data_IF_602526821848
#
_entry.id   IF_602526821848
#
_cell.length_a   1.000
_cell.length_b   1.000
_cell.length_c   1.000
_cell.angle_alpha   90.00
_cell.angle_beta   90.00
_cell.angle_gamma   90.00
#
_symmetry.space_group_name_H-M   'P 1'
#
loop_
_entity.id
_entity.type
_entity.pdbx_description
1 polymer ?
#
# COMPACT_ATOMS: atom_id res chain seq x y z
N UNK A 1 22.04 8.99 30.24
CA UNK A 1 21.18 7.57 30.01
C UNK A 1 20.10 8.30 31.00
N UNK A 2 18.50 8.76 30.61
CA UNK A 2 17.47 9.08 30.81
C UNK A 2 16.06 8.20 30.56
N UNK A 3 15.68 7.49 31.97
CA UNK A 3 14.35 6.79 31.69
C UNK A 3 13.17 7.06 31.87
N UNK A 4 12.46 6.94 31.33
CA UNK A 4 10.91 8.02 31.18
C UNK A 4 9.91 6.86 31.45
N UNK A 5 8.81 7.06 32.54
CA UNK A 5 8.25 6.34 33.04
C UNK A 5 6.96 6.80 32.27
N UNK A 6 5.78 6.19 31.86
CA UNK A 6 4.35 6.98 31.72
C UNK A 6 4.39 8.20 31.66
N UNK A 7 3.99 8.90 30.64
CA UNK A 7 3.53 10.53 31.20
C UNK A 7 5.06 11.17 31.42
N UNK A 8 5.99 10.83 31.81
CA UNK A 8 7.59 11.49 31.55
C UNK A 8 7.72 11.92 30.16
N UNK A 9 8.19 13.19 30.19
CA UNK A 9 9.21 13.56 29.20
C UNK A 9 10.46 13.92 29.33
N UNK A 10 11.31 14.37 28.14
CA UNK A 10 12.72 15.26 28.23
C UNK A 10 12.81 15.82 27.14
N UNK A 11 13.60 16.31 26.91
CA UNK A 11 13.84 17.53 25.73
C UNK A 11 15.15 16.63 24.97
N UNK A 12 15.02 16.60 23.51
CA UNK A 12 15.44 15.81 22.29
C UNK A 12 16.35 16.80 21.91
N UNK A 13 17.48 16.23 21.32
CA UNK A 13 18.33 17.08 20.06
C UNK A 13 17.07 16.99 18.96
N UNK A 14 18.09 18.09 18.45
CA UNK A 14 17.44 18.77 16.62
C UNK A 14 17.67 17.55 16.18
N UNK A 15 17.63 17.65 14.64
CA UNK A 15 18.22 16.41 13.76
C UNK A 15 17.38 15.17 13.59
N UNK A 16 18.33 14.16 13.23
CA UNK A 16 18.10 13.01 12.93
C UNK A 16 18.42 11.85 14.25
N UNK A 17 16.91 11.45 14.65
CA UNK A 17 17.19 10.80 15.87
C UNK A 17 16.72 9.57 15.61
N UNK A 18 17.80 7.99 16.15
CA UNK A 18 17.41 7.12 15.89
C UNK A 18 16.55 6.27 16.94
N UNK A 19 15.17 5.93 16.82
CA UNK A 19 13.99 5.20 17.53
C UNK A 19 14.58 3.70 17.75
N UNK A 20 14.47 3.11 18.75
CA UNK A 20 14.59 1.77 18.13
C UNK A 20 13.07 0.68 19.90
N UNK A 21 11.94 0.25 18.50
CA UNK A 21 11.42 -0.42 19.36
C UNK A 21 11.66 -1.55 19.78
N UNK A 22 12.08 -2.16 20.87
CA UNK A 22 12.23 -3.79 21.19
C UNK A 22 11.08 -4.77 22.04
N UNK A 23 11.03 -5.61 21.69
CA UNK A 23 10.09 -6.24 22.63
C UNK A 23 10.40 -8.00 22.11
N UNK A 24 10.16 -8.65 23.07
CA UNK A 24 10.21 -10.13 23.07
C UNK A 24 8.93 -10.47 22.32
N UNK A 25 9.94 -11.00 20.78
CA UNK A 25 8.26 -11.79 20.06
C UNK A 25 7.61 -12.97 20.66
N UNK A 26 6.41 -12.94 20.49
CA UNK A 26 5.50 -13.97 21.42
C UNK A 26 4.75 -14.92 20.22
N UNK A 27 5.03 -16.25 20.33
CA UNK A 27 4.76 -17.43 18.93
C UNK A 27 3.50 -17.11 18.69
N UNK A 28 2.92 -17.14 17.46
CA UNK A 28 1.51 -16.61 16.80
C UNK A 28 0.81 -15.50 16.78
N UNK A 29 1.75 -14.76 16.93
CA UNK A 29 1.07 -13.16 17.36
C UNK A 29 2.25 -12.10 17.32
N UNK A 30 2.22 -11.56 15.99
CA UNK A 30 2.88 -10.35 15.55
C UNK A 30 2.63 -8.85 16.30
N UNK A 31 3.64 -7.85 16.47
CA UNK A 31 3.20 -6.85 16.05
C UNK A 31 3.64 -5.70 15.72
N UNK A 32 3.09 -5.04 15.14
CA UNK A 32 3.34 -4.23 14.25
C UNK A 32 3.31 -2.64 15.02
N UNK A 33 4.48 -2.18 14.10
CA UNK A 33 5.02 -0.53 14.85
C UNK A 33 4.89 -0.09 13.44
N UNK A 34 4.35 1.69 14.23
CA UNK A 34 3.77 2.62 13.00
C UNK A 34 4.26 3.78 13.96
N UNK A 35 4.81 4.49 12.74
CA UNK A 35 4.32 6.01 13.33
C UNK A 35 3.44 7.25 12.75
N UNK A 36 2.89 8.06 13.84
CA UNK A 36 1.82 8.81 12.21
C UNK A 36 2.45 10.16 13.33
N UNK A 37 2.38 11.45 12.13
CA UNK A 37 3.10 12.48 12.43
C UNK A 37 1.36 13.28 12.11
N UNK A 38 1.50 13.89 12.87
CA UNK A 38 0.22 14.87 13.64
C UNK A 38 0.27 16.19 13.34
N UNK A 39 -0.85 17.01 13.11
CA UNK A 39 -1.01 18.34 12.96
C UNK A 39 -1.13 18.93 14.25
N UNK A 40 -1.28 20.14 14.68
CA UNK A 40 -1.70 20.97 15.84
C UNK A 40 -3.08 19.94 16.18
N UNK A 41 -4.26 19.80 15.48
CA UNK A 41 -4.98 19.14 16.01
C UNK A 41 -4.83 17.74 16.47
N UNK A 42 -3.55 17.30 16.45
CA UNK A 42 -3.99 15.54 16.91
C UNK A 42 -4.03 14.81 15.78
N UNK A 43 -4.27 15.25 14.40
CA UNK A 43 -4.77 14.37 13.57
C UNK A 43 -3.82 14.28 12.28
N UNK A 44 -4.05 13.07 11.62
CA UNK A 44 -3.28 12.88 9.88
C UNK A 44 -3.52 13.75 9.06
N UNK A 45 -2.91 14.50 8.15
CA UNK A 45 -3.54 15.02 6.92
C UNK A 45 -4.27 13.93 5.56
N UNK A 46 -3.45 12.73 5.82
CA UNK A 46 -3.60 11.86 5.05
C UNK A 46 -2.51 10.85 4.58
N UNK A 47 -2.42 10.09 3.93
CA UNK A 47 -1.34 8.99 3.93
C UNK A 47 -0.33 9.12 4.06
N UNK A 48 0.10 10.38 3.54
CA UNK A 48 1.87 11.03 3.80
C UNK A 48 1.99 11.17 5.06
N UNK A 49 1.05 11.06 6.10
CA UNK A 49 1.59 11.18 7.63
C UNK A 49 1.49 9.98 8.18
N UNK A 50 2.14 8.82 7.99
CA UNK A 50 2.28 7.41 8.45
C UNK A 50 2.47 6.49 7.71
N UNK A 51 3.87 5.99 8.61
CA UNK A 51 4.90 5.48 8.55
C UNK A 51 4.95 4.21 9.22
N UNK A 52 4.89 2.67 8.34
CA UNK A 52 4.63 1.55 9.13
C UNK A 52 5.17 0.86 7.81
N UNK A 53 5.29 -0.50 7.69
CA UNK A 53 6.05 -1.71 7.27
C UNK A 53 5.81 -1.69 5.53
N UNK A 54 4.21 -0.75 5.19
CA UNK A 54 3.65 -0.76 4.13
C UNK A 54 4.25 0.45 3.58
N UNK A 55 4.66 1.47 4.28
CA UNK A 55 4.72 2.71 4.23
C UNK A 55 6.07 3.29 4.83
N UNK A 56 7.56 3.01 4.16
CA UNK A 56 8.74 2.94 5.23
C UNK A 56 9.17 4.27 5.11
N UNK A 57 8.79 5.14 4.51
CA UNK A 57 9.30 6.59 4.33
C UNK A 57 8.02 7.43 4.11
N UNK A 58 8.16 8.74 4.87
CA UNK A 58 7.18 10.03 4.95
C UNK A 58 7.82 10.82 4.78
N UNK A 59 6.84 12.10 5.01
CA UNK A 59 7.02 13.19 5.05
C UNK A 59 8.50 13.99 4.27
N UNK A 60 8.32 13.79 2.88
CA UNK A 60 10.06 13.90 2.07
C UNK A 60 11.27 12.69 2.86
N UNK A 61 10.76 11.68 3.61
CA UNK A 61 12.06 10.72 4.25
C UNK A 61 12.39 11.72 5.45
N UNK A 62 11.96 12.44 5.97
CA UNK A 62 11.68 12.75 7.77
C UNK A 62 11.62 11.83 8.39
N UNK A 63 10.73 10.99 8.72
CA UNK A 63 10.26 10.17 8.90
C UNK A 63 10.79 8.73 7.98
N UNK A 64 11.50 7.69 8.63
CA UNK A 64 11.72 6.61 8.47
C UNK A 64 11.84 5.21 8.60
N UNK A 65 10.65 4.05 8.29
CA UNK A 65 11.13 3.07 9.33
C UNK A 65 12.34 1.93 8.35
N UNK A 66 13.61 2.14 9.10
CA UNK A 66 15.04 1.58 8.23
C UNK A 66 15.21 0.26 9.18
N UNK A 67 14.38 -0.37 10.24
CA UNK A 67 14.49 -1.80 10.33
C UNK A 67 12.86 -2.76 10.97
N UNK A 68 12.78 -3.32 10.31
CA UNK A 68 11.24 -4.21 10.72
C UNK A 68 11.64 -5.36 10.67
N UNK A 69 12.18 -6.09 12.15
CA UNK A 69 11.77 -7.37 12.39
C UNK A 69 11.75 -8.07 13.88
N UNK A 70 11.10 -9.20 13.67
CA UNK A 70 10.95 -9.82 15.39
C UNK A 70 11.36 -9.50 16.31
N UNK A 71 11.15 -8.60 17.49
CA UNK A 71 11.32 -8.00 18.62
C UNK A 71 12.00 -7.24 18.27
N UNK A 72 12.17 -6.55 17.19
CA UNK A 72 13.16 -5.10 16.86
C UNK A 72 12.30 -4.24 15.51
N UNK A 73 12.29 -3.13 16.08
CA UNK A 73 12.13 -2.21 14.90
C UNK A 73 12.63 -1.14 15.25
N UNK A 74 13.27 -0.38 14.10
CA UNK A 74 13.93 0.93 14.19
C UNK A 74 13.59 2.29 13.27
N UNK A 75 13.29 3.34 13.68
CA UNK A 75 12.70 4.47 12.81
C UNK A 75 13.97 5.30 12.70
N UNK A 76 14.48 6.04 11.84
CA UNK A 76 14.51 7.29 11.78
C UNK A 76 14.02 8.47 11.68
N UNK A 77 14.15 9.43 12.45
CA UNK A 77 13.29 10.43 12.59
C UNK A 77 14.06 12.11 12.93
N UNK A 78 13.79 12.76 11.69
CA UNK A 78 14.25 14.02 11.33
C UNK A 78 13.60 15.09 11.75
N UNK A 79 13.78 15.28 13.10
CA UNK A 79 12.90 16.71 13.62
C UNK A 79 12.83 17.73 12.96
N UNK A 80 13.91 18.29 12.31
CA UNK A 80 13.92 19.50 12.02
C UNK A 80 13.95 19.78 10.16
N UNK A 81 13.45 18.32 9.63
CA UNK A 81 13.05 18.37 8.52
C UNK A 81 11.73 18.34 8.35
N UNK A 82 10.73 17.75 9.57
CA UNK A 82 9.32 18.13 9.16
C UNK A 82 8.77 19.32 8.80
N UNK A 83 7.58 18.68 7.79
CA UNK A 83 6.80 19.57 7.23
C UNK A 83 6.12 20.60 8.70
N UNK A 84 6.33 21.76 8.82
CA UNK A 84 6.25 22.67 9.64
C UNK A 84 4.69 22.48 10.19
N UNK A 85 3.64 21.78 9.26
CA UNK A 85 2.64 21.53 9.74
C UNK A 85 2.09 20.71 10.70
N UNK A 86 3.02 20.08 11.03
CA UNK A 86 3.37 18.93 12.30
C UNK A 86 3.74 19.13 13.10
N UNK A 87 3.06 19.03 14.25
CA UNK A 87 3.70 19.71 16.04
C UNK A 87 3.89 18.15 16.61
N UNK A 88 3.80 16.84 16.09
CA UNK A 88 3.68 15.85 16.58
C UNK A 88 4.16 14.55 15.79
N UNK A 89 4.89 13.84 16.13
CA UNK A 89 4.93 12.11 15.72
C UNK A 89 4.66 11.17 16.61
N UNK A 90 3.44 10.79 16.85
CA UNK A 90 3.61 9.43 17.54
C UNK A 90 4.08 7.89 17.01
N UNK A 91 4.29 7.34 17.80
CA UNK A 91 5.22 5.98 18.06
C UNK A 91 3.80 4.80 18.41
N UNK A 92 3.61 4.01 17.97
CA UNK A 92 2.77 2.81 18.20
C UNK A 92 3.28 1.21 17.68
N UNK A 93 2.32 0.97 18.37
CA UNK A 93 2.40 -0.91 17.96
C UNK A 93 1.22 -1.81 18.06
N UNK A 94 0.60 -2.10 17.25
CA UNK A 94 -0.30 -2.57 17.64
C UNK A 94 -0.42 -4.62 17.10
N UNK A 95 -0.91 -5.42 18.01
CA UNK A 95 -1.23 -6.87 17.82
C UNK A 95 -2.21 -6.94 16.86
N UNK A 96 -1.29 -7.67 15.57
CA UNK A 96 -1.66 -8.41 14.00
C UNK A 96 -2.97 -9.38 14.44
N UNK A 97 -4.35 -8.60 13.94
CA UNK A 97 -5.29 -9.37 13.55
C UNK A 97 -6.00 -9.63 15.56
N UNK A 98 -5.15 -9.00 16.47
CA UNK A 98 -5.89 -8.80 17.78
C UNK A 98 -5.81 -10.50 18.23
N UNK A 99 -4.55 -11.34 17.66
CA UNK A 99 -4.26 -12.26 18.48
C UNK A 99 -3.50 -12.70 19.58
N UNK A 100 -3.09 -11.32 20.02
CA UNK A 100 -2.76 -11.50 21.76
C UNK A 100 -3.47 -10.16 22.43
N UNK A 101 -2.67 -10.16 23.43
CA UNK A 101 -3.16 -8.81 24.57
C UNK A 101 -1.17 -8.47 24.95
N UNK A 102 -1.19 -7.06 24.65
CA UNK A 102 0.10 -6.41 25.59
C UNK A 102 0.49 -7.10 26.55
N UNK A 103 -0.38 -7.92 27.56
CA UNK A 103 0.03 -8.52 28.75
C UNK A 103 0.87 -9.73 28.41
N UNK A 104 0.51 -9.90 26.89
CA UNK A 104 1.89 -11.65 26.75
C UNK A 104 3.15 -10.41 25.90
N UNK A 105 3.55 -9.21 26.18
CA UNK A 105 4.47 -8.86 25.65
C UNK A 105 5.43 -7.82 26.93
N UNK A 106 5.73 -9.01 28.04
CA UNK A 106 6.74 -8.26 29.30
C UNK A 106 7.88 -7.28 29.22
N UNK A 107 8.19 -7.05 27.88
CA UNK A 107 9.85 -6.62 27.99
C UNK A 107 9.71 -5.33 26.56
N UNK A 108 8.45 -5.01 26.62
CA UNK A 108 8.69 -3.46 25.26
C UNK A 108 9.24 -1.96 26.04
N UNK A 109 10.08 -2.00 24.92
CA UNK A 109 10.82 -0.92 25.48
C UNK A 109 11.15 0.22 24.05
N UNK A 110 11.07 1.59 24.36
CA UNK A 110 11.63 2.38 23.17
C UNK A 110 12.50 2.95 24.20
N UNK A 111 13.58 3.18 22.80
CA UNK A 111 14.88 3.61 22.89
C UNK A 111 14.96 5.05 22.20
N UNK A 112 15.40 6.19 22.19
CA UNK A 112 16.15 7.12 21.27
C UNK A 112 17.15 7.45 21.51
N UNK A 113 17.98 7.43 20.85
CA UNK A 113 19.61 7.69 20.16
C UNK A 113 19.59 9.47 21.16
N UNK A 114 20.82 9.44 21.94
CA UNK A 114 20.90 10.39 22.95
C UNK A 114 21.05 10.17 24.23
N UNK A 115 20.53 8.86 24.72
CA UNK A 115 20.25 8.01 25.66
C UNK A 115 19.11 7.95 26.41
N UNK A 116 18.06 8.12 25.83
CA UNK A 116 16.56 7.97 26.63
C UNK A 116 15.67 6.68 26.47
N UNK A 117 15.68 5.73 27.32
CA UNK A 117 14.99 4.77 27.46
C UNK A 117 13.36 4.66 28.01
N UNK A 118 12.38 3.74 27.47
CA UNK A 118 10.70 4.63 27.73
C UNK A 118 10.30 3.05 27.77
N UNK A 119 10.79 2.42 29.39
CA UNK A 119 10.07 0.93 29.33
C UNK A 119 8.49 0.86 29.47
N UNK A 120 8.16 0.16 28.88
CA UNK A 120 6.46 0.21 28.63
C UNK A 120 6.09 -1.17 29.68
N UNK A 121 5.43 -0.25 30.96
CA UNK A 121 4.64 -1.53 31.41
C UNK A 121 3.50 -2.04 30.66
N UNK A 122 3.47 -3.41 30.91
CA UNK A 122 2.42 -4.04 29.72
C UNK A 122 1.63 -5.04 30.77
N UNK A 123 2.05 -5.38 31.97
CA UNK A 123 1.67 -6.32 32.65
C UNK A 123 0.01 -6.19 33.47
N UNK A 124 -0.84 -6.84 33.14
CA UNK A 124 -2.07 -6.76 32.92
C UNK A 124 -3.23 -5.99 31.53
N UNK A 125 -2.34 -5.44 30.64
CA UNK A 125 -2.47 -4.63 29.38
C UNK A 125 -3.37 -5.69 29.10
N UNK A 126 -4.55 -5.33 28.60
CA UNK A 126 -5.98 -6.12 27.89
C UNK A 126 -6.31 -5.56 26.41
N UNK A 127 -5.64 -4.49 26.25
CA UNK A 127 -5.70 -3.63 25.16
C UNK A 127 -4.69 -4.73 23.74
N UNK A 128 -4.88 -4.03 22.85
CA UNK A 128 -4.02 -4.97 21.03
C UNK A 128 -3.87 -3.95 20.43
N UNK A 129 -3.88 -2.35 21.02
CA UNK A 129 -3.06 -1.15 20.30
C UNK A 129 -2.60 -0.49 21.40
N UNK A 130 -1.30 0.05 21.32
CA UNK A 130 -0.83 1.42 22.04
C UNK A 130 -0.45 2.10 21.46
N UNK A 131 -0.53 3.71 21.98
CA UNK A 131 0.96 4.53 21.56
C UNK A 131 1.99 4.65 22.55
N UNK A 132 3.67 3.88 22.21
CA UNK A 132 4.37 4.10 23.24
C UNK A 132 4.61 4.87 23.34
N UNK A 133 5.11 6.12 22.32
CA UNK A 133 5.86 7.48 22.66
C UNK A 133 5.22 8.41 21.66
N UNK A 134 5.97 9.92 21.88
CA UNK A 134 5.68 10.99 21.46
C UNK A 134 7.19 12.11 21.21
N UNK A 135 7.18 12.23 19.94
CA UNK A 135 7.40 13.45 19.96
C UNK A 135 6.84 14.95 19.73
N UNK A 136 6.92 15.73 20.30
CA UNK A 136 5.99 16.97 20.61
C UNK A 136 6.70 18.51 20.77
N UNK A 137 6.75 19.23 19.80
CA UNK A 137 7.16 20.75 20.13
C UNK A 137 6.20 21.44 21.08
N UNK A 138 7.04 22.09 22.43
CA UNK A 138 6.58 22.76 22.98
C UNK A 138 7.62 23.83 23.52
N UNK A 139 7.09 25.43 22.95
CA UNK A 139 7.33 26.50 22.88
C UNK A 139 8.96 26.65 22.11
N UNK A 140 8.78 25.74 20.94
CA UNK A 140 9.60 26.23 20.00
C UNK A 140 10.64 24.62 20.27
N UNK A 141 10.38 23.74 21.15
CA UNK A 141 11.68 23.05 21.84
C UNK A 141 11.03 21.85 21.89
N UNK A 142 11.32 20.99 20.78
CA UNK A 142 11.10 19.45 20.45
C UNK A 142 11.36 18.48 21.79
N UNK A 143 10.45 17.18 22.00
CA UNK A 143 10.37 16.46 23.54
C UNK A 143 10.34 14.87 22.92
N UNK A 144 10.08 14.30 24.05
CA UNK A 144 9.89 12.72 23.70
C UNK A 144 9.14 12.57 25.37
N UNK A 145 7.92 12.20 24.75
CA UNK A 145 7.29 12.02 25.97
C UNK A 145 7.07 10.17 25.97
N UNK A 146 7.32 9.36 26.94
CA UNK A 146 6.53 8.07 27.07
C UNK A 146 4.99 8.15 27.65
N UNK A 147 4.25 7.36 26.92
CA UNK A 147 3.10 7.68 26.91
C UNK A 147 2.25 6.33 27.41
N UNK A 148 2.58 5.29 26.66
CA UNK A 148 1.90 3.92 27.29
C UNK A 148 0.41 4.13 27.64
N UNK A 149 -0.25 4.52 26.54
CA UNK A 149 -1.94 4.43 26.46
C UNK A 149 -2.58 3.35 25.47
N UNK A 150 -2.95 3.08 26.08
CA UNK A 150 -4.04 1.27 25.25
C UNK A 150 -5.35 1.87 24.59
N UNK A 151 -5.88 1.12 23.43
CA UNK A 151 -6.93 0.81 22.58
C UNK A 151 -6.95 -0.13 22.89
N UNK A 152 -8.43 -0.94 23.10
CA UNK A 152 -8.72 -1.87 22.69
C UNK A 152 -9.49 -2.09 21.72
N UNK A 153 -9.52 -3.30 21.21
CA UNK A 153 -9.94 -3.20 19.54
C UNK A 153 -9.01 -3.10 18.66
N UNK A 154 -7.71 -2.72 18.66
CA UNK A 154 -6.22 -3.17 17.85
C UNK A 154 -6.13 -1.57 16.88
N UNK A 155 -5.81 -1.62 15.71
CA UNK A 155 -5.12 -0.61 14.83
C UNK A 155 -6.35 0.29 14.38
N UNK A 156 -7.56 -0.15 14.29
CA UNK A 156 -8.96 0.64 13.79
C UNK A 156 -9.11 1.94 14.79
N UNK A 157 -9.67 1.41 16.50
CA UNK A 157 -9.78 2.46 17.27
C UNK A 157 -8.58 3.37 17.46
N UNK A 158 -7.26 2.84 17.32
CA UNK A 158 -5.83 4.10 17.28
C UNK A 158 -6.32 4.70 16.25
N UNK A 159 -6.26 4.13 14.81
CA UNK A 159 -6.37 5.21 13.60
C UNK A 159 -7.14 5.90 13.77
N UNK A 160 -8.32 5.65 13.93
CA UNK A 160 -9.24 6.62 14.39
C UNK A 160 -8.80 7.80 15.47
N UNK A 161 -8.57 7.33 16.29
CA UNK A 161 -8.12 8.65 17.08
C UNK A 161 -7.06 9.54 17.12
N UNK A 162 -6.10 8.91 15.83
CA UNK A 162 -5.62 10.07 14.80
C UNK A 162 -6.23 10.73 13.65
N UNK A 163 -7.34 10.49 13.48
CA UNK A 163 -8.43 11.25 12.50
C UNK A 163 -8.51 10.10 10.93
N UNK A 164 -7.62 9.13 11.16
CA UNK A 164 -7.92 7.66 10.32
C UNK A 164 -9.51 7.53 9.96
N UNK A 165 -10.03 7.74 8.97
CA UNK A 165 -11.60 7.62 8.22
C UNK A 165 -10.91 6.02 7.99
N UNK A 166 -11.55 4.77 8.43
CA UNK A 166 -11.21 3.38 8.40
C UNK A 166 -12.66 3.08 7.13
N UNK A 167 -12.46 2.94 6.34
CA UNK A 167 -13.92 2.65 5.44
C UNK A 167 -14.66 0.99 6.02
N UNK A 168 -15.72 1.39 6.11
CA UNK A 168 -16.61 0.30 7.22
C UNK A 168 -16.75 -0.40 5.35
N UNK A 169 -16.62 -1.76 5.52
CA UNK A 169 -17.07 -3.00 4.44
C UNK A 169 -18.93 -1.88 4.49
N UNK A 170 -18.54 -2.19 2.70
CA UNK A 170 -20.03 -1.55 2.11
C UNK A 170 -21.00 -2.81 2.42
N UNK A 171 -22.06 -2.59 2.92
CA UNK A 171 -23.41 -2.90 2.84
C UNK A 171 -23.57 -3.70 1.78
N UNK A 172 -24.05 -4.84 2.13
CA UNK A 172 -24.07 -6.01 0.29
C UNK A 172 -25.11 -5.01 0.14
N UNK A 173 -25.38 -4.91 -1.36
CA UNK A 173 -26.53 -4.25 -1.61
C UNK A 173 -27.70 -5.19 -1.64
N UNK A 174 -29.09 -4.33 -1.35
CA UNK A 174 -30.08 -5.37 -1.21
C UNK A 174 -30.82 -5.57 -2.22
N UNK A 175 -31.36 -7.08 -3.11
CA UNK A 175 -31.72 -7.34 -4.18
C UNK A 175 -32.66 -6.02 -4.57
N UNK A 176 -32.70 -5.92 -6.26
CA UNK A 176 -32.79 -4.25 -7.01
C UNK A 176 -34.66 -5.52 -7.20
N UNK A 177 -35.57 -4.73 -6.77
CA UNK A 177 -37.20 -4.43 -7.43
C UNK A 177 -36.93 -4.09 -8.68
N UNK A 178 -37.44 -4.74 -9.66
CA UNK A 178 -37.67 -4.44 -11.27
C UNK A 178 -37.81 -2.71 -11.29
N UNK A 179 -37.44 -1.80 -12.40
CA UNK A 179 -37.37 -0.42 -12.78
C UNK A 179 -39.07 -0.31 -13.32
N UNK A 180 -39.96 0.47 -12.31
CA UNK A 180 -40.75 1.28 -13.09
C UNK A 180 -40.38 2.98 -13.84
N UNK A 181 -40.85 3.10 -14.60
CA UNK A 181 -40.31 4.65 -15.47
C UNK A 181 -40.69 5.78 -14.52
N UNK A 182 -39.72 6.86 -14.17
CA UNK A 182 -40.06 7.72 -12.67
C UNK A 182 -39.72 9.46 -13.98
N UNK A 183 -39.72 10.42 -14.61
CA UNK A 183 -39.56 11.21 -15.00
C UNK A 183 -38.16 12.39 -14.42
N UNK A 184 -37.62 12.81 -15.27
CA UNK A 184 -36.26 13.74 -14.54
C UNK A 184 -36.59 14.48 -14.15
N UNK A 185 -35.58 14.95 -12.59
CA UNK A 185 -35.38 15.97 -11.70
C UNK A 185 -34.61 16.91 -12.49
N UNK A 186 -34.37 18.51 -11.67
CA UNK A 186 -33.85 19.26 -12.69
C UNK A 186 -32.17 19.28 -11.53
N UNK A 187 -31.55 19.87 -11.73
CA UNK A 187 -29.83 20.20 -11.35
C UNK A 187 -29.90 20.21 -9.95
N UNK A 188 -29.43 19.52 -9.05
CA UNK A 188 -28.56 20.24 -8.01
C UNK A 188 -27.57 20.89 -7.64
N UNK A 189 -27.16 21.69 -6.71
CA UNK A 189 -26.21 22.43 -6.54
C UNK A 189 -25.02 21.65 -6.00
N UNK A 190 -23.75 21.82 -5.75
CA UNK A 190 -22.91 21.12 -6.02
C UNK A 190 -22.70 20.54 -4.38
N UNK A 191 -22.50 19.63 -4.06
CA UNK A 191 -21.92 19.21 -2.53
C UNK A 191 -20.63 19.57 -2.17
N UNK A 192 -20.17 19.62 -0.72
CA UNK A 192 -19.01 19.85 -0.40
C UNK A 192 -18.05 18.19 -0.34
N UNK A 193 -16.49 18.46 -0.97
CA UNK A 193 -16.00 17.38 -1.07
C UNK A 193 -15.90 16.66 0.28
N UNK A 194 -15.43 15.20 -0.24
CA UNK A 194 -15.47 13.70 0.99
C UNK A 194 -14.21 14.70 1.57
N UNK A 195 -14.31 13.88 3.24
CA UNK A 195 -13.00 13.50 3.34
C UNK A 195 -11.94 12.66 3.30
N UNK A 196 -10.85 12.28 3.46
CA UNK A 196 -10.13 11.44 3.42
C UNK A 196 -10.09 10.35 4.06
N UNK A 197 -10.04 9.22 3.00
CA UNK A 197 -10.19 8.00 3.34
C UNK A 197 -9.11 7.03 3.87
N UNK A 198 -8.70 6.37 4.80
CA UNK A 198 -7.41 5.62 5.42
C UNK A 198 -8.02 4.15 5.29
N UNK A 199 -7.20 3.30 4.36
CA UNK A 199 -8.08 1.63 4.22
C UNK A 199 -6.93 1.15 4.90
N UNK A 200 -7.18 0.58 6.49
CA UNK A 200 -6.35 -0.16 6.88
C UNK A 200 -6.27 -1.87 7.16
N UNK A 201 -7.26 -2.53 5.99
CA UNK A 201 -6.90 -3.80 5.86
C UNK A 201 -6.71 -4.56 4.93
N UNK A 202 -5.49 -4.64 4.34
CA UNK A 202 -4.40 -4.70 3.59
C UNK A 202 -4.11 -5.92 3.65
N UNK A 203 -3.37 -7.08 2.33
CA UNK A 203 -2.70 -8.11 2.72
C UNK A 203 -1.90 -7.93 1.60
N UNK A 204 -0.48 -7.63 2.19
CA UNK A 204 0.88 -7.69 1.61
C UNK A 204 1.26 -9.04 1.05
N UNK A 205 1.48 -9.52 -0.66
CA UNK A 205 2.11 -10.37 -0.56
C UNK A 205 3.84 -10.16 -1.23
N UNK A 206 4.86 -10.42 0.10
CA UNK A 206 6.18 -10.02 0.23
C UNK A 206 7.07 -11.43 0.17
N UNK A 207 8.54 -12.14 0.42
CA UNK A 207 9.22 -12.95 0.17
C UNK A 207 8.58 -14.35 1.31
N UNK A 208 7.98 -13.76 2.02
CA UNK A 208 7.80 -14.20 3.79
C UNK A 208 6.26 -15.25 3.61
N UNK A 209 5.26 -14.06 2.82
CA UNK A 209 3.83 -14.74 1.81
C UNK A 209 3.94 -14.47 0.90
N UNK A 210 4.32 -15.24 0.19
CA UNK A 210 4.42 -15.22 -1.96
C UNK A 210 3.18 -15.63 -2.21
N UNK A 211 2.15 -16.07 -1.44
CA UNK A 211 0.61 -16.56 -1.90
C UNK A 211 -0.25 -16.33 -1.05
N UNK A 212 -1.51 -16.20 -1.83
CA UNK A 212 -2.80 -16.35 -0.90
C UNK A 212 -3.74 -17.10 -1.75
N UNK A 213 -4.65 -17.65 -0.64
CA UNK A 213 -5.73 -18.35 -1.82
C UNK A 213 -7.00 -17.73 -0.90
N UNK A 214 -8.00 -17.99 -2.34
CA UNK A 214 -8.79 -16.57 -1.63
C UNK A 214 -10.22 -17.67 -2.56
N UNK A 215 -11.32 -18.19 -1.76
CA UNK A 215 -12.43 -19.18 -1.67
C UNK A 215 -13.44 -18.57 -1.66
N UNK A 216 -14.35 -18.92 -2.34
CA UNK A 216 -16.24 -18.35 -2.22
C UNK A 216 -16.69 -19.94 -2.86
N UNK A 217 -18.38 -20.09 -1.46
CA UNK A 217 -18.77 -21.06 -1.88
C UNK A 217 -19.50 -20.97 -2.94
N UNK A 218 -19.71 -19.74 -3.63
CA UNK A 218 -20.54 -19.70 -5.09
C UNK A 218 -19.84 -19.99 -6.40
N UNK A 219 -18.30 -19.59 -6.01
CA UNK A 219 -17.01 -19.15 -6.83
C UNK A 219 -17.34 -17.93 -7.72
N UNK A 220 -18.35 -16.99 -7.02
CA UNK A 220 -18.50 -15.58 -7.76
C UNK A 220 -17.47 -14.42 -7.00
N UNK A 221 -16.33 -14.16 -7.23
CA UNK A 221 -15.64 -13.62 -7.46
C UNK A 221 -15.71 -11.71 -7.49
N UNK A 222 -17.51 -11.27 -8.21
CA UNK A 222 -17.18 -10.27 -8.38
C UNK A 222 -16.73 -9.75 -9.37
N UNK A 223 -16.42 -8.80 -9.30
CA UNK A 223 -15.67 -7.76 -10.56
C UNK A 223 -13.99 -7.56 -9.43
N UNK A 224 -13.36 -8.27 -10.14
CA UNK A 224 -11.96 -8.19 -9.51
C UNK A 224 -11.45 -6.80 -10.56
N UNK A 225 -10.53 -5.94 -9.35
CA UNK A 225 -9.80 -4.80 -10.21
C UNK A 225 -8.77 -4.73 -9.59
N UNK A 226 -7.80 -4.54 -10.64
CA UNK A 226 -6.33 -4.47 -10.19
C UNK A 226 -5.59 -2.98 -10.46
N UNK A 227 -4.87 -2.12 -10.05
CA UNK A 227 -4.39 -1.38 -10.40
C UNK A 227 -3.26 -1.21 -9.85
N UNK A 228 -2.53 -0.42 -11.02
CA UNK A 228 -0.87 0.16 -11.31
C UNK A 228 -0.64 1.16 -10.41
N UNK A 229 -0.18 1.85 -9.48
CA UNK A 229 -0.29 3.00 -9.01
C UNK A 229 1.74 2.84 -9.09
N UNK A 230 2.31 3.84 -9.10
CA UNK A 230 3.91 4.57 -9.11
C UNK A 230 4.17 5.96 -9.03
N UNK A 231 5.23 6.43 -8.36
CA UNK A 231 5.82 7.63 -8.36
C UNK A 231 5.94 8.37 -9.50
N UNK A 232 5.23 9.03 -9.73
CA UNK A 232 5.27 10.45 -11.31
C UNK A 232 5.91 11.60 -10.29
N UNK A 233 7.16 11.05 -10.35
CA UNK A 233 8.07 12.38 -10.17
C UNK A 233 7.83 13.47 -11.52
N UNK A 234 7.47 14.39 -11.54
CA UNK A 234 7.51 15.21 -12.59
C UNK A 234 8.80 16.52 -11.74
N UNK A 235 9.50 16.99 -12.11
CA UNK A 235 10.58 18.23 -11.60
C UNK A 235 9.56 19.15 -11.70
N UNK A 236 9.27 19.69 -11.13
CA UNK A 236 8.50 20.90 -10.84
C UNK A 236 9.84 21.83 -10.23
N UNK A 237 10.32 22.49 -11.29
CA UNK A 237 11.36 23.64 -11.06
C UNK A 237 11.46 24.49 -12.24
N UNK A 238 11.54 25.78 -12.10
CA UNK A 238 11.64 26.63 -12.91
C UNK A 238 13.24 26.90 -13.48
N UNK A 239 13.30 27.24 -14.98
CA UNK A 239 14.35 26.97 -15.23
C UNK A 239 14.62 27.72 -16.48
N UNK A 240 15.17 29.33 -15.92
CA UNK A 240 14.97 30.08 -17.51
C UNK A 240 15.56 30.29 -18.66
N UNK A 241 15.34 30.64 -19.43
CA UNK A 241 15.66 31.11 -20.94
C UNK A 241 16.96 30.20 -21.90
N UNK A 242 17.62 29.29 -21.00
CA UNK A 242 18.57 28.49 -21.81
C UNK A 242 19.38 27.18 -21.26
N UNK A 243 17.97 26.54 -20.68
CA UNK A 243 18.40 25.37 -20.43
C UNK A 243 17.84 24.04 -21.40
N UNK A 244 17.62 24.59 -22.64
CA UNK A 244 16.98 23.69 -24.17
C UNK A 244 18.21 22.84 -24.80
N UNK A 245 19.68 22.41 -24.12
CA UNK A 245 20.33 21.92 -25.13
C UNK A 245 20.70 20.83 -24.25
N UNK A 246 20.27 20.50 -22.87
CA UNK A 246 20.77 19.15 -22.63
C UNK A 246 19.21 18.43 -21.96
N UNK A 247 19.51 16.98 -22.40
CA UNK A 247 18.08 16.15 -22.75
C UNK A 247 17.37 16.10 -21.31
N UNK A 248 15.38 16.16 -21.59
CA UNK A 248 14.82 15.89 -21.66
C UNK A 248 14.45 14.11 -20.05
N UNK A 249 15.15 14.42 -19.36
CA UNK A 249 14.00 13.61 -18.25
C UNK A 249 13.02 13.59 -17.67
N UNK A 250 12.45 12.68 -18.96
CA UNK A 250 10.88 12.67 -18.71
C UNK A 250 10.12 11.85 -17.95
N UNK A 251 9.19 12.03 -17.14
CA UNK A 251 8.60 11.40 -16.14
C UNK A 251 8.67 10.09 -16.52
N UNK A 252 8.38 9.14 -15.19
CA UNK A 252 8.32 7.66 -15.42
C UNK A 252 7.20 7.33 -15.88
N UNK A 253 7.03 6.49 -16.89
CA UNK A 253 5.38 6.07 -17.15
C UNK A 253 5.40 4.57 -17.62
N UNK A 254 4.61 4.15 -16.55
CA UNK A 254 4.59 2.76 -17.25
C UNK A 254 2.94 1.95 -16.98
N UNK A 255 3.14 1.16 -18.01
CA UNK A 255 1.93 0.10 -18.27
C UNK A 255 1.82 -0.88 -17.74
N UNK A 256 0.17 -0.95 -17.17
CA UNK A 256 -0.06 -2.78 -17.05
C UNK A 256 -0.93 -3.59 -18.15
N UNK A 257 -0.33 -4.47 -18.13
CA UNK A 257 -0.88 -5.58 -18.97
C UNK A 257 -1.34 -6.66 -18.21
N UNK A 258 -1.69 -7.98 -18.44
CA UNK A 258 -1.90 -9.42 -18.03
C UNK A 258 -1.97 -10.51 -19.57
N UNK A 259 -0.89 -11.30 -19.30
CA UNK A 259 -1.50 -12.12 -19.95
C UNK A 259 -2.67 -13.10 -19.57
N UNK A 260 -2.98 -14.12 -19.96
CA UNK A 260 -4.34 -14.57 -19.82
C UNK A 260 -4.06 -16.38 -20.70
N UNK A 261 -5.35 -17.04 -19.69
CA UNK A 261 -5.14 -18.63 -20.12
C UNK A 261 -6.57 -19.39 -19.66
N UNK A 262 -7.42 -19.27 -20.57
CA UNK A 262 -8.71 -19.88 -20.90
C UNK A 262 -8.84 -21.64 -20.43
N UNK A 263 -9.98 -21.75 -19.54
CA UNK A 263 -9.59 -23.44 -19.60
C UNK A 263 -10.02 -24.29 -20.79
N UNK A 264 -10.77 -23.61 -21.80
CA UNK A 264 -10.63 -24.29 -23.47
C UNK A 264 -9.43 -24.07 -24.13
N UNK A 265 -8.08 -23.25 -23.18
CA UNK A 265 -6.60 -23.47 -24.00
C UNK A 265 -6.19 -22.04 -24.82
N UNK A 266 -7.56 -21.35 -24.80
CA UNK A 266 -7.49 -20.18 -25.57
C UNK A 266 -6.24 -19.59 -24.76
N UNK A 267 -5.16 -18.91 -25.52
CA UNK A 267 -4.41 -17.68 -24.32
C UNK A 267 -4.25 -16.39 -25.20
N UNK A 268 -3.73 -15.01 -24.77
CA UNK A 268 -3.37 -13.99 -25.27
C UNK A 268 -3.19 -12.76 -24.17
N UNK A 269 -3.05 -11.97 -24.39
CA UNK A 269 -3.04 -10.78 -23.69
C UNK A 269 -3.28 -9.40 -23.85
N UNK A 270 -4.45 -9.02 -23.05
CA UNK A 270 -4.39 -7.78 -22.80
C UNK A 270 -3.69 -6.39 -22.25
N UNK A 271 -3.63 -5.54 -23.01
CA UNK A 271 -2.13 -4.65 -23.02
C UNK A 271 -2.77 -3.54 -23.87
N UNK A 272 -2.02 -2.20 -23.56
CA UNK A 272 -2.45 -0.93 -24.79
C UNK A 272 -2.06 -1.34 -25.96
N UNK A 273 -0.48 -2.15 -25.68
CA UNK A 273 0.34 -2.17 -27.12
C UNK A 273 -0.51 -3.20 -28.12
N UNK A 274 -0.87 -2.63 -29.49
CA UNK A 274 -1.37 -3.56 -30.22
C UNK A 274 -3.48 -3.30 -30.49
N UNK A 275 -3.39 -2.64 -29.19
CA UNK A 275 -4.84 -2.07 -28.64
C UNK A 275 -5.68 -3.24 -28.37
N UNK A 276 -5.18 -4.24 -27.35
CA UNK A 276 -5.42 -5.51 -27.04
C UNK A 276 -6.54 -5.53 -25.83
N UNK A 277 -7.50 -4.25 -25.98
CA UNK A 277 -7.80 -3.72 -24.76
C UNK A 277 -8.72 -4.67 -23.72
N UNK A 278 -8.99 -5.36 -24.36
CA UNK A 278 -9.92 -6.51 -24.22
C UNK A 278 -11.19 -6.39 -24.18
N UNK A 279 -12.32 -7.38 -23.56
CA UNK A 279 -13.82 -7.26 -23.17
C UNK A 279 -13.89 -7.72 -21.57
N UNK A 280 -14.56 -7.15 -20.39
CA UNK A 280 -15.26 -7.37 -19.85
C UNK A 280 -16.65 -8.11 -19.47
N UNK A 281 -17.33 -8.17 -20.68
CA UNK A 281 -18.38 -8.98 -20.80
C UNK A 281 -18.12 -10.03 -21.57
N UNK A 282 -17.52 -10.08 -22.30
CA UNK A 282 -17.71 -10.71 -23.86
C UNK A 282 -15.55 -11.78 -23.13
N UNK A 283 -15.55 -13.24 -23.69
CA UNK A 283 -14.22 -14.03 -23.68
C UNK A 283 -13.19 -12.95 -24.46
N UNK A 284 -12.19 -12.38 -23.46
CA UNK A 284 -11.55 -13.31 -22.24
C UNK A 284 -12.00 -13.00 -21.20
N UNK A 285 -12.96 -11.78 -20.69
CA UNK A 285 -13.44 -11.25 -19.28
C UNK A 285 -12.55 -10.22 -18.56
N UNK A 286 -11.38 -10.24 -19.39
CA UNK A 286 -10.53 -8.84 -18.83
C UNK A 286 -10.06 -7.96 -19.63
N UNK A 287 -10.50 -6.85 -18.88
CA UNK A 287 -10.72 -5.57 -20.13
C UNK A 287 -8.96 -4.84 -19.15
N UNK A 288 -8.65 -4.07 -20.19
CA UNK A 288 -7.41 -3.02 -19.57
C UNK A 288 -8.78 -1.39 -19.73
N UNK A 289 -9.03 -0.91 -18.19
CA UNK A 289 -9.71 0.07 -18.54
C UNK A 289 -9.33 1.73 -18.59
N UNK A 290 -9.02 2.10 -19.74
CA UNK A 290 -8.73 3.21 -20.02
C UNK A 290 -6.91 3.43 -19.80
N UNK A 291 -6.13 2.77 -20.86
CA UNK A 291 -4.82 4.37 -20.44
C UNK A 291 -5.47 5.72 -20.99
N UNK A 292 -5.55 6.22 -19.90
CA UNK A 292 -5.85 8.12 -19.67
C UNK A 292 -5.15 8.66 -20.62
N UNK A 293 -5.58 8.61 -22.00
CA UNK A 293 -4.71 9.64 -22.66
C UNK A 293 -4.82 10.96 -23.10
N UNK A 294 -5.04 11.45 -21.81
CA UNK A 294 -5.09 12.87 -21.54
C UNK A 294 -4.44 12.93 -20.04
N UNK A 295 -4.15 12.09 -19.46
CA UNK A 295 -3.02 12.57 -17.80
C UNK A 295 -3.66 12.92 -17.16
N UNK A 296 -5.06 13.08 -16.78
CA UNK A 296 -5.70 13.57 -16.08
C UNK A 296 -5.93 12.84 -14.92
N UNK A 297 -5.66 11.79 -14.74
CA UNK A 297 -6.12 10.32 -13.62
C UNK A 297 -5.00 10.33 -13.27
N UNK A 298 -5.00 10.63 -11.87
CA UNK A 298 -4.35 10.63 -10.86
C UNK A 298 -4.03 8.97 -9.76
N UNK A 299 -5.29 7.88 -10.55
CA UNK A 299 -4.92 6.96 -9.70
C UNK A 299 -4.29 5.68 -10.13
N UNK A 300 -3.36 5.74 -11.19
CA UNK A 300 -2.72 5.25 -12.11
C UNK A 300 -3.77 4.08 -12.85
N UNK A 301 -2.87 3.18 -13.65
CA UNK A 301 -4.13 2.35 -14.98
C UNK A 301 -4.45 0.98 -13.76
N UNK A 302 -5.47 0.68 -14.42
CA UNK A 302 -6.19 -0.34 -14.16
C UNK A 302 -6.60 -1.65 -15.29
N UNK A 303 -6.73 -2.72 -14.30
CA UNK A 303 -7.34 -3.89 -15.07
C UNK A 303 -8.54 -4.27 -14.52
N UNK A 304 -9.54 -4.36 -15.19
CA UNK A 304 -10.76 -5.76 -14.47
C UNK A 304 -11.12 -7.11 -14.88
N UNK A 305 -10.93 -7.74 -13.88
CA UNK A 305 -11.97 -9.19 -14.39
C UNK A 305 -13.02 -9.90 -13.86
N UNK A 306 -13.98 -10.33 -14.77
CA UNK A 306 -15.21 -10.31 -14.19
C UNK A 306 -14.74 -12.05 -13.81
N UNK A 307 -15.16 -11.96 -12.60
CA UNK A 307 -14.75 -13.05 -11.41
C UNK A 307 -16.08 -13.79 -11.34
N UNK A 308 -17.61 -13.21 -11.95
CA UNK A 308 -18.15 -14.40 -12.48
C UNK A 308 -18.25 -15.43 -13.14
N UNK A 309 -17.47 -15.20 -14.16
CA UNK A 309 -16.39 -16.13 -15.21
C UNK A 309 -14.96 -17.15 -14.63
N UNK A 310 -14.69 -16.58 -13.63
CA UNK A 310 -13.66 -17.31 -13.37
C UNK A 310 -13.37 -18.66 -13.26
N UNK A 311 -14.36 -19.61 -13.47
CA UNK A 311 -14.38 -20.68 -13.65
C UNK A 311 -13.99 -21.18 -14.73
N UNK A 312 -14.14 -20.44 -15.95
CA UNK A 312 -13.34 -20.58 -17.47
C UNK A 312 -12.03 -19.98 -17.48
N UNK A 313 -11.68 -19.87 -17.05
CA UNK A 313 -10.17 -19.18 -16.51
C UNK A 313 -9.49 -20.03 -16.15
N UNK A 314 -8.30 -20.28 -16.52
CA UNK A 314 -7.56 -21.22 -15.65
C UNK A 314 -6.09 -20.35 -15.06
N UNK A 315 -5.42 -19.10 -15.91
CA UNK A 315 -4.68 -18.34 -15.40
C UNK A 315 -4.32 -17.00 -15.84
N UNK A 316 -4.31 -16.08 -15.24
CA UNK A 316 -3.85 -14.54 -15.49
C UNK A 316 -2.42 -14.03 -14.91
N UNK A 317 -1.56 -13.77 -15.30
CA UNK A 317 0.07 -13.40 -15.59
C UNK A 317 0.12 -11.76 -15.66
N UNK A 318 -0.49 -11.05 -14.34
CA UNK A 318 -0.20 -9.50 -14.33
C UNK A 318 1.01 -9.12 -14.49
N UNK A 319 1.20 -8.31 -15.87
CA UNK A 319 2.64 -7.71 -15.69
C UNK A 319 2.77 -5.94 -15.84
N UNK A 320 3.88 -5.11 -15.23
CA UNK A 320 3.71 -3.81 -15.96
C UNK A 320 4.98 -4.12 -16.70
N UNK A 321 5.21 -2.63 -17.44
CA UNK A 321 6.92 -2.58 -18.52
C UNK A 321 6.60 -0.82 -18.45
N UNK A 322 8.26 -0.49 -18.26
CA UNK A 322 8.33 0.78 -18.90
C UNK A 322 8.39 1.58 -20.46
N UNK A 323 6.98 2.30 -20.31
CA UNK A 323 7.07 2.93 -21.85
C UNK A 323 8.35 4.08 -21.91
N UNK A 324 8.60 4.87 -20.84
CA UNK A 324 9.60 5.78 -20.99
C UNK A 324 10.13 5.95 -19.15
N UNK A 325 11.27 6.66 -18.97
CA UNK A 325 11.41 7.42 -18.56
C UNK A 325 12.06 6.91 -16.87
N UNK A 326 12.44 5.46 -16.62
CA UNK A 326 12.49 4.47 -15.10
C UNK A 326 13.83 3.85 -16.17
N UNK A 327 15.08 4.42 -15.45
CA UNK A 327 16.10 3.39 -15.79
C UNK A 327 16.50 2.21 -14.80
N UNK A 328 15.50 1.50 -13.53
CA UNK A 328 15.04 0.55 -12.78
C UNK A 328 13.66 0.73 -12.05
N UNK A 329 13.69 -0.33 -11.49
CA UNK A 329 12.18 -0.95 -10.77
C UNK A 329 12.23 -0.31 -9.40
N UNK A 330 13.60 -0.25 -8.64
CA UNK A 330 13.57 0.73 -7.08
C UNK A 330 12.98 2.27 -7.68
N UNK A 331 13.61 2.77 -8.72
CA UNK A 331 12.76 4.43 -8.69
C UNK A 331 11.71 4.42 -8.85
N UNK A 332 10.83 3.41 -9.26
CA UNK A 332 9.45 3.55 -9.69
C UNK A 332 8.51 3.30 -8.25
N UNK A 333 8.90 3.11 -7.60
CA UNK A 333 7.92 3.24 -6.55
C UNK A 333 6.57 2.21 -6.90
N UNK A 334 6.66 1.29 -7.70
CA UNK A 334 5.50 0.39 -8.37
C UNK A 334 4.85 -0.26 -7.29
N UNK A 335 3.16 -0.27 -7.37
CA UNK A 335 2.61 -1.34 -6.64
C UNK A 335 1.23 -1.45 -7.36
N UNK A 336 1.42 -3.04 -7.51
CA UNK A 336 0.02 -3.39 -7.81
C UNK A 336 -0.78 -3.94 -6.55
N UNK A 337 -2.44 -3.06 -6.58
CA UNK A 337 -3.17 -3.61 -5.75
C UNK A 337 -4.12 -4.41 -6.74
N UNK A 338 -5.18 -5.35 -5.87
CA UNK A 338 -5.89 -6.55 -6.57
C UNK A 338 -7.21 -6.04 -5.25
N UNK A 339 -8.66 -5.68 -5.82
CA UNK A 339 -9.61 -5.87 -5.14
C UNK A 339 -10.51 -6.69 -5.60
N UNK A 340 -10.61 -7.38 -4.72
CA UNK A 340 -12.12 -8.44 -4.58
C UNK A 340 -12.94 -8.37 -3.76
N UNK A 341 -14.17 -8.49 -4.42
CA UNK A 341 -15.56 -8.03 -3.64
C UNK A 341 -15.45 -8.92 -2.27
N UNK A 342 -15.28 -8.38 -1.29
CA UNK A 342 -15.77 -8.86 0.37
C UNK A 342 -14.15 -9.50 0.69
N UNK A 343 -12.98 -9.27 -0.13
CA UNK A 343 -11.48 -9.37 0.67
C UNK A 343 -11.03 -8.30 0.20
N UNK A 344 -10.22 -7.77 2.07
CA UNK A 344 -9.02 -7.35 1.99
C UNK A 344 -8.13 -6.85 0.62
N UNK A 345 -8.30 -6.23 0.07
CA UNK A 345 -7.22 -5.49 -0.41
C UNK A 345 -5.90 -5.92 -1.12
N UNK A 346 -4.69 -6.59 -1.83
CA UNK A 346 -3.76 -7.26 -1.79
C UNK A 346 -2.84 -6.45 -2.74
N UNK A 347 -1.75 -6.59 -1.96
CA UNK A 347 -0.72 -5.15 -2.68
C UNK A 347 0.48 -6.23 -3.31
N UNK A 348 0.97 -5.94 -4.32
CA UNK A 348 1.99 -6.31 -4.44
C UNK A 348 3.34 -5.40 -5.06
N UNK A 349 4.79 -4.95 -4.16
CA UNK A 349 5.45 -4.36 -4.51
C UNK A 349 6.63 -4.78 -5.62
N UNK A 350 6.82 -3.71 -6.51
CA UNK A 350 7.82 -3.89 -7.48
C UNK A 350 9.00 -3.28 -7.45
N UNK A 351 8.91 -2.35 -6.17
CA UNK A 351 10.78 -1.62 -5.90
C UNK A 351 11.34 -2.62 -5.33
N UNK A 352 11.03 -3.68 -4.39
CA UNK A 352 11.28 -4.46 -3.58
C UNK A 352 12.92 -5.03 -3.66
N UNK A 353 12.67 -6.09 -5.06
CA UNK A 353 13.69 -6.79 -5.63
C UNK A 353 14.77 -5.91 -6.44
N UNK A 354 14.21 -4.93 -6.89
CA UNK A 354 14.97 -4.36 -7.95
C UNK A 354 15.71 -4.87 -9.23
N UNK A 355 15.88 -3.72 -10.62
CA UNK A 355 15.32 -4.83 -12.21
C UNK A 355 16.09 -3.44 -12.72
N UNK A 356 16.46 -3.96 -13.82
CA UNK A 356 17.17 -2.99 -14.85
C UNK A 356 16.68 -3.01 -16.52
N UNK A 357 15.71 -3.98 -16.33
CA UNK A 357 14.67 -4.50 -18.00
C UNK A 357 13.58 -4.29 -17.52
N UNK A 358 13.50 -3.88 -18.98
CA UNK A 358 12.15 -3.40 -19.24
C UNK A 358 10.67 -3.93 -18.79
N UNK A 359 10.20 -5.25 -18.28
CA UNK A 359 9.44 -5.24 -17.84
C UNK A 359 9.14 -6.23 -16.40
N UNK A 360 7.89 -6.48 -16.31
CA UNK A 360 8.25 -6.93 -14.35
C UNK A 360 6.99 -7.88 -14.39
N UNK A 361 6.72 -9.40 -14.45
CA UNK A 361 6.06 -10.29 -14.03
C UNK A 361 5.55 -10.27 -12.60
N UNK A 362 4.72 -9.79 -11.96
CA UNK A 362 3.94 -9.16 -10.78
C UNK A 362 3.27 -9.96 -10.06
N UNK A 363 2.25 -10.76 -10.46
CA UNK A 363 1.11 -11.71 -10.03
C UNK A 363 0.47 -12.81 -11.05
N UNK A 364 0.44 -13.94 -10.50
CA UNK A 364 0.45 -15.23 -11.16
C UNK A 364 -1.14 -15.47 -10.64
N UNK A 365 -2.59 -14.96 -11.02
CA UNK A 365 -3.67 -15.15 -10.66
C UNK A 365 -3.78 -16.67 -10.97
N UNK A 366 -4.18 -17.98 -9.99
CA UNK A 366 -4.52 -19.91 -10.97
C UNK A 366 -5.91 -19.70 -10.15
N UNK A 367 -6.41 -20.05 -11.34
CA UNK A 367 -7.78 -20.90 -10.79
C UNK A 367 -7.24 -22.47 -10.41
N UNK A 368 -7.66 -22.48 -9.00
CA UNK A 368 -7.17 -23.89 -8.62
C UNK A 368 -8.44 -24.39 -7.77
N UNK A 369 -9.18 -25.40 -8.29
CA UNK A 369 -10.28 -26.33 -7.80
C UNK A 369 -11.36 -25.37 -7.40
N UNK A 370 -11.24 -23.70 -8.35
CA UNK A 370 -12.47 -22.71 -8.29
C UNK A 370 -12.25 -21.34 -7.50
N UNK A 371 -10.77 -21.56 -6.93
CA UNK A 371 -10.41 -20.75 -6.01
C UNK A 371 -9.84 -19.79 -7.14
N UNK A 372 -9.51 -18.41 -6.31
CA UNK A 372 -8.20 -17.37 -6.66
C UNK A 372 -6.93 -17.36 -5.96
N UNK A 373 -6.27 -18.32 -6.25
CA UNK A 373 -5.18 -18.41 -5.53
C UNK A 373 -3.80 -17.56 -6.18
N UNK A 374 -3.84 -15.86 -5.87
CA UNK A 374 -2.70 -15.21 -5.80
C UNK A 374 -1.24 -15.96 -5.58
N UNK A 375 -0.27 -15.58 -6.75
CA UNK A 375 0.71 -15.70 -6.22
C UNK A 375 2.02 -14.46 -6.66
N UNK A 376 2.77 -13.77 -5.58
CA UNK A 376 3.85 -13.26 -6.11
C UNK A 376 5.07 -13.50 -6.83
N UNK A 377 4.83 -12.87 -7.83
CA UNK A 377 6.15 -13.39 -8.58
C UNK A 377 7.57 -12.17 -8.51
N UNK A 378 7.19 -11.07 -9.05
CA UNK A 378 8.08 -9.92 -9.18
C UNK A 378 9.49 -10.09 -9.49
N UNK A 379 8.84 -10.57 -11.38
CA UNK A 379 10.45 -11.41 -12.00
C UNK A 379 10.95 -10.41 -13.05
N UNK A 380 11.86 -9.84 -13.74
CA UNK A 380 12.04 -9.11 -14.36
C UNK A 380 12.41 -9.73 -15.83
N UNK A 381 12.01 -9.16 -16.86
CA UNK A 381 12.02 -9.55 -17.98
C UNK A 381 12.84 -8.74 -19.13
N UNK A 382 12.92 -8.85 -20.37
CA UNK A 382 13.54 -7.79 -21.25
C UNK A 382 12.76 -7.52 -21.92
N UNK A 383 11.51 -8.03 -22.32
CA UNK A 383 10.22 -7.95 -22.50
C UNK A 383 9.18 -9.11 -22.69
N UNK A 384 8.13 -8.87 -23.98
CA UNK A 384 6.74 -10.17 -23.39
C UNK A 384 7.31 -11.48 -23.99
N UNK A 385 8.08 -11.38 -24.97
CA UNK A 385 8.55 -12.69 -25.29
C UNK A 385 9.54 -13.46 -24.48
N UNK A 386 10.12 -13.05 -23.57
CA UNK A 386 11.18 -13.29 -22.24
C UNK A 386 10.39 -14.00 -21.08
N UNK A 387 9.20 -12.78 -21.15
CA UNK A 387 8.24 -13.44 -19.84
C UNK A 387 7.28 -14.52 -20.32
N UNK A 388 7.02 -14.54 -21.72
CA UNK A 388 6.16 -15.43 -22.23
C UNK A 388 6.84 -16.85 -22.15
N UNK A 389 8.44 -16.94 -22.28
CA UNK A 389 8.69 -17.97 -22.40
C UNK A 389 9.18 -18.98 -20.92
N UNK A 390 9.78 -18.19 -19.77
CA UNK A 390 9.96 -18.01 -18.70
C UNK A 390 8.50 -18.59 -17.76
N UNK A 391 6.92 -18.38 -18.69
CA UNK A 391 6.15 -18.82 -18.06
C UNK A 391 4.91 -19.85 -18.57
N UNK A 392 5.91 -20.63 -19.15
CA UNK A 392 5.49 -21.62 -20.91
C UNK A 392 3.97 -21.27 -21.34
N UNK A 393 3.51 -19.48 -21.49
CA UNK A 393 2.37 -19.57 -22.24
C UNK A 393 2.55 -19.91 -23.45
N UNK A 394 3.71 -19.77 -24.50
CA UNK A 394 3.91 -20.31 -25.78
C UNK A 394 2.82 -19.57 -27.05
N UNK A 395 3.14 -18.10 -26.80
CA UNK A 395 2.36 -17.28 -27.73
C UNK A 395 3.22 -16.64 -28.64
N UNK A 396 3.13 -16.32 -29.61
CA UNK A 396 3.38 -15.63 -30.63
C UNK A 396 3.82 -14.22 -30.48
N UNK A 397 5.11 -13.62 -30.89
CA UNK A 397 5.41 -12.20 -30.28
C UNK A 397 5.50 -11.22 -31.53
N UNK A 398 4.93 -9.86 -31.93
CA UNK A 398 5.46 -9.18 -32.72
C UNK A 398 5.68 -7.56 -32.15
N UNK A 399 6.18 -6.88 -32.66
CA UNK A 399 6.15 -4.86 -31.97
C UNK A 399 5.15 -4.56 -32.32
N UNK A 400 4.52 -4.04 -31.34
CA UNK A 400 3.37 -3.15 -31.66
C UNK A 400 3.64 -1.82 -30.81
N UNK A 401 2.84 -1.26 -30.97
CA UNK A 401 2.97 0.63 -30.34
C UNK A 401 1.31 0.59 -29.52
N UNK A 402 1.55 1.68 -28.63
CA UNK A 402 0.62 1.86 -28.23
C UNK A 402 -0.39 2.83 -29.41
#
# INVERSE_FOLDING_TARGET
>A
MTTLTPGANTAVAGGTLSVTISYTPVPGADLDVSAFLLNESGKVRGDNDMCFFGQQSVNNGAVKLAESAPGRSVFSVNLDALDPAIDKVALTATIYENKAKFAAFPQLNVSVSGGIEAPIPTEGMQETALILGEFYRRQGVWKFRCVAQGFAGGLAPLAQHFGVEIAAPAPAPAPAAAPAPVPTPPPAAPAPAPAPKINLSKITLDKQRPSISLDKKDGDFGEIKINLNWNRTSPSGGGGFFASLRGKSGGIDLDVGCLYEMENGRKGAVQALGNAFGDFRDEPFIQLMGDDRTGAVSDGEWLRINGKEWRKMRRVLVYAFIYEGAPNWQATDGVITLYIPGEPPIEVRLSEEGGTKGMCAIALLENVGGSVKVNRKVEFFKGHSDMDKAYNWGMRWSAGSK
#
